data_IF_257843559407
#
_entry.id   IF_257843559407
#
_cell.length_a   1.000
_cell.length_b   1.000
_cell.length_c   1.000
_cell.angle_alpha   90.00
_cell.angle_beta   90.00
_cell.angle_gamma   90.00
#
_symmetry.space_group_name_H-M   'P 1'
#
loop_
_entity.id
_entity.type
_entity.pdbx_description
1 polymer ?
#
# COMPACT_ATOMS: atom_id res chain seq x y z
N UNK A 1 -31.58 -11.64 56.43
CA UNK A 1 -32.68 -12.12 55.17
C UNK A 1 -31.70 -12.89 54.02
N UNK A 2 -30.69 -13.30 54.10
CA UNK A 2 -30.16 -14.89 53.68
C UNK A 2 -31.56 -15.36 52.44
N UNK A 3 -31.48 -15.29 51.31
CA UNK A 3 -31.90 -17.28 51.01
C UNK A 3 -30.78 -17.23 49.91
N UNK A 4 -30.48 -18.39 49.96
CA UNK A 4 -29.54 -19.19 48.61
C UNK A 4 -31.20 -20.42 48.05
N UNK A 5 -30.58 -20.25 46.74
CA UNK A 5 -31.03 -20.77 46.11
C UNK A 5 -29.97 -21.60 44.92
N UNK A 6 -29.51 -22.78 45.25
CA UNK A 6 -28.58 -23.81 43.94
C UNK A 6 -28.98 -24.11 43.26
N UNK A 7 -29.00 -24.40 42.04
CA UNK A 7 -29.33 -25.70 41.21
C UNK A 7 -29.14 -25.04 39.71
N UNK A 8 -28.10 -24.99 38.91
CA UNK A 8 -26.91 -26.33 38.56
C UNK A 8 -27.82 -26.69 37.09
N UNK A 9 -28.02 -26.02 36.00
CA UNK A 9 -27.94 -27.00 34.52
C UNK A 9 -27.16 -26.34 33.98
N UNK A 10 -25.92 -27.65 33.76
CA UNK A 10 -25.18 -27.21 32.69
C UNK A 10 -25.63 -27.56 31.63
N UNK A 11 -26.06 -26.74 30.46
CA UNK A 11 -25.99 -26.41 29.00
C UNK A 11 -25.19 -26.43 28.46
N UNK A 12 -24.62 -27.31 27.64
CA UNK A 12 -23.49 -28.10 26.54
C UNK A 12 -24.77 -27.32 25.45
N UNK A 13 -24.37 -25.62 24.71
CA UNK A 13 -24.64 -25.89 23.96
C UNK A 13 -23.48 -25.60 22.71
N UNK A 14 -22.66 -27.01 22.34
CA UNK A 14 -22.02 -26.72 21.02
C UNK A 14 -22.39 -26.90 19.89
N UNK A 15 -22.41 -25.62 19.29
CA UNK A 15 -23.33 -24.95 17.88
C UNK A 15 -21.54 -24.77 17.67
N UNK A 16 -21.76 -25.60 16.93
CA UNK A 16 -20.16 -25.68 16.12
C UNK A 16 -20.54 -24.93 14.80
N UNK A 17 -20.29 -23.44 14.68
CA UNK A 17 -20.10 -22.73 13.75
C UNK A 17 -18.94 -23.13 12.55
N UNK A 18 -19.29 -23.88 12.17
CA UNK A 18 -18.58 -23.80 10.43
C UNK A 18 -18.82 -22.61 9.74
N UNK A 19 -18.95 -21.62 10.22
CA UNK A 19 -18.49 -20.63 9.41
C UNK A 19 -17.04 -20.88 8.88
N UNK A 20 -16.96 -21.00 7.47
CA UNK A 20 -15.98 -20.92 6.71
C UNK A 20 -15.61 -19.51 6.55
N UNK A 21 -14.35 -19.18 7.92
CA UNK A 21 -13.75 -17.93 7.63
C UNK A 21 -12.40 -18.45 6.72
N UNK A 22 -13.42 -17.07 5.27
CA UNK A 22 -12.49 -17.05 4.59
C UNK A 22 -11.75 -16.49 4.91
N UNK A 23 -10.52 -17.07 5.19
CA UNK A 23 -8.87 -16.29 5.08
C UNK A 23 -8.68 -15.67 3.95
N UNK A 24 -8.85 -14.00 3.97
CA UNK A 24 -8.13 -13.47 2.82
C UNK A 24 -6.68 -14.38 2.48
N UNK A 25 -6.98 -15.23 2.23
CA UNK A 25 -5.80 -15.72 1.33
C UNK A 25 -4.95 -14.74 0.99
N UNK A 26 -3.74 -14.45 2.04
CA UNK A 26 -3.08 -13.36 1.57
C UNK A 26 -2.49 -13.71 -0.15
N UNK A 27 -3.07 -13.07 -0.50
CA UNK A 27 -2.59 -13.04 -2.09
C UNK A 27 -0.86 -12.01 -2.19
N UNK A 28 -0.25 -13.10 -2.03
CA UNK A 28 1.30 -12.94 -2.08
C UNK A 28 1.56 -11.90 -3.66
N UNK A 29 1.28 -10.34 -3.00
CA UNK A 29 1.08 -9.30 -3.63
C UNK A 29 2.00 -9.22 -4.75
N UNK A 30 1.59 -10.00 -6.22
CA UNK A 30 2.19 -9.94 -7.63
C UNK A 30 2.38 -8.30 -7.33
N UNK A 31 3.60 -8.14 -7.79
CA UNK A 31 3.99 -6.30 -7.80
C UNK A 31 2.97 -5.82 -8.72
N UNK A 32 1.51 -5.15 -7.78
CA UNK A 32 0.44 -4.67 -8.68
C UNK A 32 0.84 -3.33 -9.21
N UNK A 33 0.94 -2.91 -10.43
CA UNK A 33 1.06 -1.83 -11.07
C UNK A 33 0.17 -1.02 -10.08
N UNK A 34 0.77 0.60 -10.29
CA UNK A 34 0.02 1.52 -9.52
C UNK A 34 -1.86 1.34 -10.10
N UNK A 35 -2.99 1.66 -9.24
CA UNK A 35 -3.85 2.29 -10.15
C UNK A 35 -4.29 3.79 -10.90
N UNK A 36 -4.87 4.01 -11.70
CA UNK A 36 -4.63 5.53 -12.19
C UNK A 36 -4.65 6.49 -10.99
N UNK A 37 -5.65 6.70 -9.59
CA UNK A 37 -5.72 7.07 -8.47
C UNK A 37 -4.29 7.25 -7.91
N UNK A 38 -3.50 6.03 -7.79
CA UNK A 38 -2.08 5.70 -7.21
C UNK A 38 -1.21 6.70 -7.83
N UNK A 39 -1.42 6.63 -9.46
CA UNK A 39 -0.65 7.73 -10.10
C UNK A 39 -0.70 9.14 -10.21
N UNK A 40 -1.98 9.16 -10.00
CA UNK A 40 -2.44 10.72 -10.31
C UNK A 40 -2.22 11.19 -8.74
N UNK A 41 -1.76 10.36 -7.64
CA UNK A 41 -0.94 10.62 -6.37
C UNK A 41 0.69 10.84 -6.90
N UNK A 42 0.65 9.34 -7.29
CA UNK A 42 2.63 9.61 -7.91
C UNK A 42 2.71 10.85 -8.37
N UNK A 43 1.96 11.29 -9.12
CA UNK A 43 2.50 13.22 -10.38
C UNK A 43 2.44 14.18 -9.09
N UNK A 44 1.40 14.24 -8.32
CA UNK A 44 1.55 14.95 -7.02
C UNK A 44 2.79 15.08 -6.53
N UNK A 45 2.64 13.96 -5.92
CA UNK A 45 4.49 13.80 -5.11
C UNK A 45 5.48 14.30 -6.16
N UNK A 46 5.68 13.53 -7.32
CA UNK A 46 6.65 14.34 -8.14
C UNK A 46 6.81 15.68 -8.13
N UNK A 47 5.37 16.01 -8.78
CA UNK A 47 5.62 17.98 -8.79
C UNK A 47 5.41 18.57 -7.65
N UNK A 48 5.61 18.29 -6.08
CA UNK A 48 5.72 18.66 -5.36
C UNK A 48 7.29 18.23 -4.47
N UNK A 49 7.12 17.45 -3.70
CA UNK A 49 8.36 16.22 -3.12
C UNK A 49 9.95 16.79 -4.20
N UNK A 50 9.44 16.17 -4.71
CA UNK A 50 10.44 16.04 -5.72
C UNK A 50 11.14 17.29 -5.86
N UNK A 51 10.78 18.69 -6.28
CA UNK A 51 10.99 19.92 -6.67
C UNK A 51 11.92 20.69 -5.57
N UNK A 52 11.57 19.89 -4.02
CA UNK A 52 12.32 20.89 -3.09
C UNK A 52 14.05 21.24 -3.21
N UNK A 53 14.43 20.26 -3.60
CA UNK A 53 15.89 20.30 -3.48
C UNK A 53 16.63 20.36 -4.55
N UNK A 54 16.47 20.27 -5.80
CA UNK A 54 16.27 20.14 -7.33
C UNK A 54 15.41 20.55 -8.41
N UNK A 55 16.12 21.52 -9.26
CA UNK A 55 14.61 21.09 -10.48
C UNK A 55 14.30 19.86 -11.11
N UNK A 56 12.97 19.08 -11.59
CA UNK A 56 12.51 18.11 -11.38
C UNK A 56 13.03 18.00 -13.36
N UNK A 57 13.19 16.45 -13.58
CA UNK A 57 13.53 15.67 -14.60
C UNK A 57 12.47 15.79 -15.62
N UNK A 58 12.50 15.82 -16.78
CA UNK A 58 11.07 15.31 -17.67
C UNK A 58 11.55 14.00 -17.63
N UNK A 59 10.29 13.83 -17.62
CA UNK A 59 9.98 11.69 -17.28
C UNK A 59 10.50 11.23 -18.61
N UNK A 60 10.17 11.73 -19.77
CA UNK A 60 10.63 11.12 -20.82
C UNK A 60 12.03 11.20 -21.49
N UNK A 61 12.97 11.85 -20.39
CA UNK A 61 14.81 12.02 -20.51
C UNK A 61 15.33 10.98 -20.28
N UNK A 62 14.52 9.84 -18.97
CA UNK A 62 15.03 8.32 -19.03
C UNK A 62 14.18 7.27 -19.66
N UNK A 63 14.96 6.18 -19.30
CA UNK A 63 14.06 4.96 -19.31
C UNK A 63 13.60 4.37 -18.24
N UNK A 64 12.76 3.22 -18.07
CA UNK A 64 12.11 2.68 -16.92
C UNK A 64 13.58 2.09 -16.06
N UNK A 65 14.54 1.54 -16.60
CA UNK A 65 15.64 0.87 -15.75
C UNK A 65 16.08 2.16 -15.29
N UNK A 66 16.48 3.58 -16.07
CA UNK A 66 17.43 4.63 -15.23
C UNK A 66 16.26 5.22 -14.35
N UNK A 67 15.41 5.19 -14.33
CA UNK A 67 14.80 5.94 -13.39
C UNK A 67 14.67 4.71 -12.05
N UNK A 68 15.06 3.62 -12.08
CA UNK A 68 14.98 2.70 -10.73
C UNK A 68 16.02 2.93 -9.93
N UNK A 69 17.30 3.43 -10.78
CA UNK A 69 18.52 4.14 -9.99
C UNK A 69 18.07 5.27 -9.35
N UNK A 70 17.54 6.28 -10.05
CA UNK A 70 16.93 7.16 -9.77
C UNK A 70 16.60 7.82 -8.53
N UNK A 71 15.15 6.85 -8.61
CA UNK A 71 14.05 6.67 -7.45
C UNK A 71 14.48 5.78 -5.90
N UNK A 72 15.70 4.85 -6.32
CA UNK A 72 16.00 4.51 -5.52
C UNK A 72 17.22 5.60 -4.50
N UNK A 73 17.90 6.58 -5.13
CA UNK A 73 18.86 7.44 -4.75
C UNK A 73 18.09 8.82 -4.10
N UNK A 74 16.83 8.88 -4.91
CA UNK A 74 15.74 10.28 -4.75
C UNK A 74 14.78 10.11 -3.24
N UNK A 75 14.13 8.69 -3.37
CA UNK A 75 12.52 8.69 -2.59
C UNK A 75 13.44 8.68 -1.06
N UNK A 76 14.60 7.96 -0.33
CA UNK A 76 14.99 8.38 0.92
C UNK A 76 15.10 10.21 0.96
N UNK A 77 15.99 10.57 0.50
CA UNK A 77 16.19 11.83 0.27
C UNK A 77 14.65 12.75 0.59
N UNK A 78 13.50 12.67 -0.54
CA UNK A 78 12.61 13.11 -0.01
C UNK A 78 11.83 12.38 0.63
N UNK A 79 11.98 11.43 1.70
CA UNK A 79 11.44 10.89 2.70
C UNK A 79 9.85 10.04 2.61
N UNK A 80 10.06 9.62 1.21
CA UNK A 80 8.92 9.04 0.50
C UNK A 80 8.79 7.51 1.47
N UNK A 81 7.40 7.05 1.43
CA UNK A 81 7.35 5.69 1.91
C UNK A 81 7.23 4.96 0.35
N UNK A 82 7.69 3.22 0.90
CA UNK A 82 7.65 2.29 -0.11
C UNK A 82 6.91 2.67 -1.09
N UNK A 83 5.45 2.82 -0.75
CA UNK A 83 4.20 3.22 -1.31
C UNK A 83 4.01 4.07 -2.61
N UNK A 84 4.71 5.10 -1.51
CA UNK A 84 4.57 6.54 -2.63
C UNK A 84 5.82 6.73 -3.66
N UNK A 85 7.40 5.77 -3.17
CA UNK A 85 8.11 5.48 -3.97
C UNK A 85 7.57 4.55 -5.56
N UNK A 86 6.81 3.89 -5.37
CA UNK A 86 6.35 3.08 -5.91
C UNK A 86 5.13 3.90 -7.43
N UNK A 87 4.50 4.82 -6.43
CA UNK A 87 3.58 5.72 -7.51
C UNK A 87 4.12 6.65 -8.14
N UNK A 88 5.06 6.95 -7.65
CA UNK A 88 6.39 7.93 -8.01
C UNK A 88 6.91 7.39 -8.94
N UNK A 89 7.15 6.24 -9.33
CA UNK A 89 7.79 5.34 -10.15
C UNK A 89 6.97 4.80 -11.47
N UNK A 90 5.87 4.61 -11.10
CA UNK A 90 4.63 4.25 -11.41
C UNK A 90 4.15 5.33 -12.83
N UNK A 91 4.23 6.48 -11.98
CA UNK A 91 3.91 7.67 -12.69
C UNK A 91 5.26 7.89 -13.77
N UNK A 92 6.15 8.28 -13.40
CA UNK A 92 7.43 9.01 -14.44
C UNK A 92 7.55 7.82 -15.68
N UNK A 93 7.52 6.40 -15.59
CA UNK A 93 7.56 5.70 -16.55
C UNK A 93 6.65 5.40 -17.44
N UNK A 94 5.14 5.96 -16.86
CA UNK A 94 3.69 5.98 -17.61
C UNK A 94 3.91 6.95 -18.74
N UNK A 95 4.91 8.18 -18.57
CA UNK A 95 4.50 8.84 -19.63
C UNK A 95 5.10 8.78 -20.36
N UNK A 96 4.62 9.50 -21.90
CA UNK A 96 5.29 9.26 -23.05
C UNK A 96 5.35 10.57 -23.61
N UNK A 97 6.28 10.62 -24.71
CA UNK A 97 6.36 11.78 -25.80
C UNK A 97 5.43 11.85 -26.08
#
# INVERSE_FOLDING_TARGET
MKSLFAAATFTLVLLASCTPKATPVAQAPKSATSTAEQIAQGKTIFETACKRCHDLPEPTKFTSVQWVGIMNSMAPKAKLTDEQHQWVYDYVVSVKK
#
